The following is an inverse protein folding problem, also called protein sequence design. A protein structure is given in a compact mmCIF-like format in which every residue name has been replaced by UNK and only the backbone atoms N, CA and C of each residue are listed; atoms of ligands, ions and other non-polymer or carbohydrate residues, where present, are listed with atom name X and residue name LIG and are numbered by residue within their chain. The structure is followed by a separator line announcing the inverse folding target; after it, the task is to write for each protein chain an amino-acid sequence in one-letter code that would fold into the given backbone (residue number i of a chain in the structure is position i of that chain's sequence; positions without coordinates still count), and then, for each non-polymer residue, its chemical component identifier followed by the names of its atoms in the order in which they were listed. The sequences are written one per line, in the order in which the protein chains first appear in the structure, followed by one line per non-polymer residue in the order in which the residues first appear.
data_IF_176240363683
#
_entry.id   IF_176240363683
#
_cell.length_a   1.000
_cell.length_b   1.000
_cell.length_c   1.000
_cell.angle_alpha   90.00
_cell.angle_beta   90.00
_cell.angle_gamma   90.00
#
_symmetry.space_group_name_H-M   'P 1'
#
loop_
_entity.id
_entity.type
_entity.pdbx_description
1 polymer ?
#
# COMPACT_ATOMS: atom_id res chain seq x y z
N UNK A 1 -1.91 6.08 10.56
CA UNK A 1 -1.96 5.45 11.30
C UNK A 1 -1.60 3.84 10.98
N UNK A 2 -2.46 3.51 10.37
CA UNK A 2 -2.07 1.55 9.84
C UNK A 2 -0.66 1.27 9.22
N UNK A 3 0.11 2.33 8.32
CA UNK A 3 1.41 2.45 7.96
C UNK A 3 2.07 2.04 8.54
N UNK A 4 2.61 3.34 10.36
CA UNK A 4 2.86 2.94 11.08
C UNK A 4 3.28 1.62 12.01
N UNK A 5 1.87 0.94 12.11
CA UNK A 5 1.56 0.00 13.03
C UNK A 5 2.25 -1.36 12.08
N UNK A 6 1.99 -1.41 10.83
CA UNK A 6 2.47 -2.41 9.88
C UNK A 6 4.21 -2.05 9.68
N UNK A 7 4.52 -1.19 9.28
CA UNK A 7 5.88 -0.98 9.38
C UNK A 7 6.77 -1.27 11.18
N UNK A 8 5.93 -1.16 12.09
CA UNK A 8 6.54 -1.60 13.23
C UNK A 8 6.44 -3.05 14.01
N UNK A 9 5.52 -3.61 13.50
CA UNK A 9 5.14 -5.29 14.08
C UNK A 9 5.32 -6.10 12.52
N UNK A 10 5.10 -5.42 11.04
CA UNK A 10 4.80 -6.12 10.07
C UNK A 10 3.28 -6.53 9.88
N UNK A 11 3.11 -8.05 9.56
CA UNK A 11 2.15 -8.66 8.98
C UNK A 11 1.13 -7.76 8.20
N UNK A 12 -0.27 -8.50 7.94
CA UNK A 12 -1.65 -8.11 7.33
C UNK A 12 -2.55 -6.47 7.69
N UNK A 13 -2.40 -6.01 6.91
CA UNK A 13 -3.52 -5.11 7.07
C UNK A 13 -4.71 -5.04 6.06
N UNK A 14 -5.90 -5.13 6.85
CA UNK A 14 -7.25 -5.00 6.41
C UNK A 14 -8.09 -3.60 6.71
N UNK A 15 -8.71 -3.25 6.03
CA UNK A 15 -10.20 -2.31 6.09
C UNK A 15 -11.07 -3.27 7.04
N UNK A 16 -11.48 -2.70 7.83
CA UNK A 16 -12.83 -3.39 8.93
C UNK A 16 -14.25 -3.88 8.01
N UNK A 17 -14.39 -3.31 7.59
CA UNK A 17 -15.41 -3.17 6.28
C UNK A 17 -15.04 -4.68 4.82
N UNK A 18 -14.02 -4.48 4.95
CA UNK A 18 -14.00 -5.84 4.01
C UNK A 18 -13.58 -7.26 4.10
N UNK A 19 -14.08 -8.15 3.45
CA UNK A 19 -14.53 -9.70 3.80
C UNK A 19 -13.47 -10.62 3.16
N UNK A 20 -12.69 -11.65 3.68
CA UNK A 20 -11.90 -12.15 3.02
C UNK A 20 -12.57 -13.24 2.37
N UNK A 21 -12.53 -13.74 1.29
CA UNK A 21 -13.01 -14.84 0.64
C UNK A 21 -12.31 -15.88 0.32
N UNK A 22 -10.95 -15.85 0.21
CA UNK A 22 -10.79 -16.74 -0.40
C UNK A 22 -8.71 -16.90 1.33
N UNK A 23 -8.53 -17.50 1.37
CA UNK A 23 -6.75 -17.62 2.27
C UNK A 23 -5.94 -16.90 1.75
N UNK A 24 -5.77 -16.13 2.36
CA UNK A 24 -4.65 -15.02 1.99
C UNK A 24 -3.17 -15.20 2.79
N UNK A 25 -2.73 -16.35 3.41
CA UNK A 25 -1.93 -16.42 4.77
C UNK A 25 -1.12 -16.30 3.74
N UNK A 26 -0.68 -17.29 2.59
CA UNK A 26 0.14 -17.17 2.09
C UNK A 26 0.91 -15.60 1.19
N UNK A 27 0.23 -14.54 1.26
CA UNK A 27 0.74 -13.32 0.66
C UNK A 27 1.51 -13.13 1.30
N UNK A 28 2.67 -12.56 1.02
CA UNK A 28 4.14 -12.00 1.86
C UNK A 28 4.32 -10.65 0.64
N UNK A 29 4.53 -9.02 1.44
CA UNK A 29 5.37 -8.30 0.83
C UNK A 29 4.42 -7.86 -0.29
N UNK A 30 2.96 -7.79 -0.11
CA UNK A 30 2.17 -7.68 -1.21
C UNK A 30 1.01 -6.41 -0.86
N UNK A 31 0.76 -5.90 -2.39
CA UNK A 31 -0.40 -4.80 -1.84
C UNK A 31 -1.37 -5.25 -3.37
N UNK A 32 -2.87 -4.54 -2.96
CA UNK A 32 -3.58 -4.62 -3.92
C UNK A 32 -4.00 -3.33 -4.55
N UNK A 33 -4.66 -3.37 -5.92
CA UNK A 33 -4.77 -2.13 -6.57
C UNK A 33 -5.99 -2.24 -6.52
N UNK A 34 -6.91 -0.98 -5.85
CA UNK A 34 -8.18 -0.69 -6.15
C UNK A 34 -9.12 -0.24 -7.35
N UNK A 35 -8.14 0.13 -8.54
CA UNK A 35 -8.77 0.34 -9.82
C UNK A 35 -7.46 0.33 -10.76
N UNK A 36 -7.91 0.77 -11.90
CA UNK A 36 -6.56 0.17 -12.92
C UNK A 36 -5.49 0.56 -13.38
N UNK A 37 -5.56 2.07 -12.44
CA UNK A 37 -4.34 2.79 -12.06
C UNK A 37 -3.54 3.14 -10.51
N UNK A 38 -4.58 2.96 -9.62
CA UNK A 38 -4.00 3.35 -8.20
C UNK A 38 -3.99 2.35 -7.28
N UNK A 39 -2.96 2.39 -6.50
CA UNK A 39 -3.02 1.19 -5.55
C UNK A 39 -3.86 1.52 -4.26
N UNK A 40 -4.37 0.20 -3.59
CA UNK A 40 -4.96 0.15 -2.71
C UNK A 40 -4.12 0.66 -1.15
N UNK A 41 -4.88 1.51 -0.32
CA UNK A 41 -4.20 1.79 0.63
C UNK A 41 -5.30 0.77 1.96
N UNK A 42 -6.49 0.24 1.66
CA UNK A 42 -6.95 -0.53 2.33
C UNK A 42 -7.27 -2.25 2.64
N UNK A 43 -5.62 -2.70 1.79
CA UNK A 43 -5.32 -4.03 2.68
C UNK A 43 -3.96 -4.18 2.03
N UNK A 44 -2.92 -4.82 2.62
CA UNK A 44 -1.59 -4.51 2.30
C UNK A 44 -1.00 -5.55 3.16
N UNK A 45 0.08 -6.28 2.81
CA UNK A 45 1.09 -7.25 3.58
C UNK A 45 2.22 -6.29 3.53
N UNK A 46 3.04 -6.26 4.67
CA UNK A 46 4.34 -6.10 4.71
C UNK A 46 5.24 -6.32 5.97
N UNK A 47 6.42 -7.10 5.69
CA UNK A 47 7.28 -7.14 6.70
C UNK A 47 7.86 -5.93 7.76
N UNK A 48 8.36 -6.38 9.20
CA UNK A 48 8.69 -5.17 9.77
C UNK A 48 10.07 -4.61 9.46
N UNK A 49 9.33 -3.68 9.08
CA UNK A 49 10.61 -1.95 8.52
C UNK A 49 10.36 -2.21 6.93
N UNK A 50 9.93 -2.61 6.12
CA UNK A 50 10.12 -2.89 4.94
C UNK A 50 10.11 -1.41 4.59
N UNK A 51 11.13 -1.17 3.32
CA UNK A 51 11.62 0.22 3.17
C UNK A 51 10.28 0.49 2.60
N UNK A 52 9.33 -0.08 1.62
CA UNK A 52 7.83 0.80 1.08
C UNK A 52 7.12 1.67 1.85
N UNK A 53 6.42 0.43 3.27
CA UNK A 53 5.97 1.59 4.00
C UNK A 53 6.83 2.67 4.76
N UNK A 54 8.26 2.72 4.68
CA UNK A 54 8.68 4.12 5.22
C UNK A 54 8.97 5.19 4.27
N UNK A 55 8.97 4.88 3.12
CA UNK A 55 8.66 5.50 2.16
C UNK A 55 7.11 6.27 1.66
N UNK A 56 6.51 5.54 1.73
CA UNK A 56 5.29 5.94 2.24
C UNK A 56 5.36 7.22 3.14
N UNK A 57 5.81 6.53 4.28
CA UNK A 57 5.54 7.50 5.70
C UNK A 57 6.22 9.14 5.17
N UNK A 58 7.35 9.09 4.57
CA UNK A 58 8.06 10.14 4.47
C UNK A 58 7.56 11.08 3.39
N UNK A 59 6.18 10.13 2.37
CA UNK A 59 5.63 10.65 1.17
C UNK A 59 4.09 11.90 1.82
N UNK A 60 4.02 11.05 3.04
CA UNK A 60 2.82 11.02 3.54
C UNK A 60 3.05 13.08 4.19
N UNK A 61 4.25 12.46 5.03
CA UNK A 61 4.45 14.49 6.12
C UNK A 61 4.95 14.89 4.92
N UNK A 62 5.68 14.81 3.63
CA UNK A 62 5.89 15.85 2.22
C UNK A 62 5.22 16.71 1.72
N UNK A 63 3.78 15.42 1.39
CA UNK A 63 2.85 15.93 0.46
C UNK A 63 1.47 15.65 0.72
N UNK A 64 1.31 16.15 1.99
CA UNK A 64 -0.04 15.99 2.99
C UNK A 64 -0.86 17.48 2.04
N UNK A 65 -1.69 16.75 1.49
CA UNK A 65 -2.81 17.77 0.97
C UNK A 65 -4.11 17.65 1.64
N UNK A 66 -4.68 18.67 2.47
CA UNK A 66 -5.83 18.62 3.34
C UNK A 66 -6.86 19.07 2.09
N UNK A 67 -7.81 18.68 2.39
CA UNK A 67 -9.40 18.69 1.14
C UNK A 67 -8.87 17.51 -0.23
N UNK A 68 -8.33 17.09 -0.35
CA UNK A 68 -7.85 16.02 -1.56
C UNK A 68 -8.23 14.49 -1.30
N UNK A 69 -9.39 14.10 -1.64
CA UNK A 69 -9.33 12.44 -1.43
C UNK A 69 -8.02 11.21 -1.77
N UNK A 70 -7.62 11.09 -1.12
CA UNK A 70 -6.34 10.20 -1.03
C UNK A 70 -5.11 10.48 -1.52
N UNK A 71 -5.16 11.34 -0.54
CA UNK A 71 -3.53 12.27 -0.44
C UNK A 71 -2.71 11.43 0.46
N UNK A 72 -3.14 10.52 1.68
CA UNK A 72 -2.12 9.90 2.41
C UNK A 72 -3.13 8.01 2.05
N UNK A 73 -3.55 8.22 0.83
CA UNK A 73 -4.15 6.90 0.91
C UNK A 73 -3.81 6.62 -1.14
N UNK A 74 -4.45 6.16 -1.89
CA UNK A 74 -4.66 5.48 -2.94
C UNK A 74 -3.28 6.37 -3.40
N UNK A 75 -4.11 7.50 -3.78
CA UNK A 75 -2.43 8.12 -4.70
C UNK A 75 -1.18 8.45 -4.24
N UNK A 76 -1.49 8.90 -3.22
CA UNK A 76 0.11 8.67 -2.21
C UNK A 76 1.17 6.95 -2.76
N UNK A 77 0.43 5.66 -2.44
CA UNK A 77 0.76 4.54 -2.24
C UNK A 77 1.12 4.14 -3.97
N UNK A 78 0.30 4.20 -4.83
CA UNK A 78 0.72 4.76 -6.33
C UNK A 78 2.45 5.21 -6.41
N UNK A 79 2.38 6.75 -6.18
CA UNK A 79 3.33 7.41 -6.24
C UNK A 79 4.76 6.73 -5.84
N UNK A 80 4.48 6.06 -4.04
CA UNK A 80 5.50 5.92 -3.90
C UNK A 80 6.02 4.23 -4.31
N UNK A 81 4.80 2.92 -4.77
CA UNK A 81 5.21 2.29 -5.63
C UNK A 81 5.63 2.47 -7.27
N UNK A 82 5.36 3.48 -7.90
CA UNK A 82 5.71 3.30 -9.03
C UNK A 82 7.53 4.09 -8.75
N UNK A 83 7.74 4.76 -8.08
CA UNK A 83 9.11 5.26 -7.66
C UNK A 83 10.15 3.99 -7.23
N UNK A 84 9.42 3.56 -6.14
CA UNK A 84 10.05 2.52 -5.88
C UNK A 84 10.19 0.94 -6.95
N UNK A 85 9.31 0.49 -7.33
CA UNK A 85 9.48 -0.30 -9.52
C UNK A 85 9.89 0.39 -10.26
N UNK A 86 10.19 1.68 -9.96
CA UNK A 86 11.02 2.16 -11.65
C UNK A 86 9.92 2.38 -12.37
N UNK A 87 8.77 2.42 -12.35
CA UNK A 87 8.07 2.71 -13.54
C UNK A 87 6.28 2.43 -13.51
N UNK A 88 5.14 3.18 -14.32
CA UNK A 88 4.02 2.75 -14.33
C UNK A 88 3.75 1.60 -13.34
N UNK A 89 2.59 1.52 -12.53
CA UNK A 89 2.12 -0.02 -12.09
C UNK A 89 0.34 -0.39 -12.87
N UNK A 90 0.73 -0.99 -13.54
CA UNK A 90 -0.79 -1.42 -14.21
C UNK A 90 -1.00 -2.82 -13.53
N UNK A 91 -2.78 -2.86 -13.19
CA UNK A 91 -3.41 -4.28 -12.71
C UNK A 91 -3.46 -5.18 -13.75
N UNK A 92 -2.46 -5.36 -14.60
CA UNK A 92 -2.41 -6.64 -15.56
C UNK A 92 -1.77 -7.54 -14.46
N UNK A 93 -1.11 -7.73 -13.22
CA UNK A 93 -0.69 -8.18 -12.34
C UNK A 93 -1.98 -7.85 -11.00
N UNK A 94 -3.12 -8.91 -10.89
CA UNK A 94 -3.62 -8.51 -9.67
C UNK A 94 -3.21 -8.13 -8.18
N UNK A 95 -1.98 -8.34 -8.41
CA UNK A 95 -1.34 -8.31 -6.91
C UNK A 95 -0.04 -7.87 -6.84
N UNK A 96 0.64 -6.58 -6.44
CA UNK A 96 1.82 -6.34 -6.72
C UNK A 96 3.20 -6.54 -5.84
N UNK A 97 3.82 -7.77 -5.48
CA UNK A 97 4.76 -7.45 -5.11
C UNK A 97 5.77 -6.74 -4.39
N UNK A 98 6.05 -6.06 -3.26
CA UNK A 98 6.45 -5.20 -2.80
C UNK A 98 7.99 -5.12 -3.12
N UNK A 99 8.32 -4.62 -4.01
CA UNK A 99 9.56 -3.31 -4.41
C UNK A 99 10.47 -3.10 -2.87
#
# INVERSE_FOLDING_TARGET
MRVALVWTFGGYYSDTDTICINDSSSLHNVVGFQNENEIASGQFHAEPKHNFLFEIMKHMVKNYEPGVWGSLGPKCYTKVGEKLCGGPLAKNEKTIYLC
#
